data_IF_157489229631
#
_entry.id   IF_157489229631
#
_cell.length_a   1.000
_cell.length_b   1.000
_cell.length_c   1.000
_cell.angle_alpha   90.00
_cell.angle_beta   90.00
_cell.angle_gamma   90.00
#
_symmetry.space_group_name_H-M   'P 1'
#
loop_
_entity.id
_entity.type
_entity.pdbx_description
1 polymer ?
#
# COMPACT_ATOMS: atom_id res chain seq x y z
N UNK A 1 -23.37 -1.02 19.55
CA UNK A 1 -21.84 -0.98 19.02
C UNK A 1 -21.51 0.16 18.29
N UNK A 2 -21.80 0.87 16.93
CA UNK A 2 -20.89 1.44 15.82
C UNK A 2 -21.48 2.60 16.37
N UNK A 3 -23.09 2.40 17.08
CA UNK A 3 -23.23 4.01 17.56
C UNK A 3 -23.18 4.65 18.69
N UNK A 4 -22.28 3.43 19.52
CA UNK A 4 -21.97 3.57 20.86
C UNK A 4 -20.34 3.97 21.30
N UNK A 5 -19.69 3.57 19.84
CA UNK A 5 -18.36 3.75 19.96
C UNK A 5 -17.65 5.25 19.76
N UNK A 6 -17.19 5.40 20.74
CA UNK A 6 -16.60 7.18 20.98
C UNK A 6 -15.09 7.14 19.53
N UNK A 7 -14.72 6.24 19.10
CA UNK A 7 -13.54 5.91 18.22
C UNK A 7 -13.64 4.87 17.25
N UNK A 8 -14.82 5.06 16.77
CA UNK A 8 -14.63 3.79 15.50
C UNK A 8 -14.17 3.88 14.28
N UNK A 9 -12.72 3.10 14.16
CA UNK A 9 -12.52 2.86 12.25
C UNK A 9 -12.63 2.01 11.97
N UNK A 10 -12.89 2.12 10.42
CA UNK A 10 -13.17 1.27 9.25
C UNK A 10 -11.75 0.99 8.98
N UNK A 11 -11.78 -0.49 8.76
CA UNK A 11 -10.56 -1.46 8.78
C UNK A 11 -10.67 -2.31 7.21
N UNK A 12 -10.21 -1.73 6.21
CA UNK A 12 -10.41 -2.54 4.86
C UNK A 12 -9.12 -3.72 4.59
N UNK A 13 -9.74 -4.78 3.75
CA UNK A 13 -8.77 -5.94 3.75
C UNK A 13 -8.96 -6.09 2.44
N UNK A 14 -8.43 -7.11 1.73
CA UNK A 14 -8.36 -7.37 0.57
C UNK A 14 -9.69 -7.35 0.34
N UNK A 15 -10.42 -8.47 0.83
CA UNK A 15 -11.91 -8.55 0.35
C UNK A 15 -12.90 -7.55 0.36
N UNK A 16 -12.53 -6.57 0.72
CA UNK A 16 -13.63 -5.55 0.96
C UNK A 16 -12.98 -4.48 -0.55
N UNK A 17 -12.03 -5.14 -1.27
CA UNK A 17 -11.04 -4.00 -2.26
C UNK A 17 -12.93 -4.24 -3.81
N UNK A 18 -13.32 -5.15 -3.75
CA UNK A 18 -13.98 -5.18 -4.65
C UNK A 18 -15.06 -4.02 -5.49
N UNK A 19 -15.62 -4.07 -6.72
CA UNK A 19 -16.00 -2.84 -6.80
C UNK A 19 -17.45 -2.49 -5.97
N UNK A 20 -17.90 -3.67 -5.92
CA UNK A 20 -19.21 -3.43 -5.10
C UNK A 20 -19.20 -3.00 -3.80
N UNK A 21 -18.22 -3.75 -3.14
CA UNK A 21 -18.19 -3.35 -1.59
C UNK A 21 -17.44 -1.84 -1.35
N UNK A 22 -16.46 -1.42 -2.02
CA UNK A 22 -15.81 -0.26 -2.52
C UNK A 22 -17.22 0.96 -2.88
N UNK A 23 -17.95 0.60 -3.38
CA UNK A 23 -18.94 1.35 -3.96
C UNK A 23 -20.05 1.76 -2.22
N UNK A 24 -20.26 0.37 -1.87
CA UNK A 24 -21.12 0.37 -0.50
C UNK A 24 -20.53 0.75 0.77
N UNK A 25 -19.21 0.84 0.81
CA UNK A 25 -18.32 1.91 1.87
C UNK A 25 -18.04 3.21 1.52
N UNK A 26 -17.92 3.38 -0.09
CA UNK A 26 -18.12 5.18 -0.21
C UNK A 26 -19.46 5.57 0.27
N UNK A 27 -20.55 4.98 0.30
CA UNK A 27 -22.01 5.38 0.27
C UNK A 27 -22.37 5.61 1.96
N UNK A 28 -21.16 4.44 2.50
CA UNK A 28 -21.15 4.39 4.10
C UNK A 28 -20.30 5.74 4.61
N UNK A 29 -19.25 6.10 4.26
CA UNK A 29 -18.49 7.03 4.52
C UNK A 29 -19.12 8.41 4.30
N UNK A 30 -19.75 8.35 3.21
CA UNK A 30 -20.65 9.72 2.86
C UNK A 30 -21.15 10.24 3.55
N UNK A 31 -22.53 8.65 4.33
CA UNK A 31 -23.70 9.03 5.46
C UNK A 31 -23.15 9.31 6.77
N UNK A 32 -22.14 8.52 6.90
CA UNK A 32 -21.18 8.61 8.50
C UNK A 32 -20.17 8.47 8.24
N UNK A 33 -19.33 9.44 7.99
CA UNK A 33 -17.75 9.56 7.85
C UNK A 33 -16.92 8.91 9.75
N UNK A 34 -15.96 8.52 9.32
CA UNK A 34 -15.25 7.68 10.32
C UNK A 34 -14.25 7.33 9.43
N UNK A 35 -12.72 7.06 10.64
CA UNK A 35 -11.82 7.33 9.90
C UNK A 35 -11.65 5.75 9.48
N UNK A 36 -10.27 5.68 8.23
CA UNK A 36 -9.87 4.40 7.48
C UNK A 36 -8.58 4.05 7.71
N UNK A 37 -8.48 3.02 7.66
CA UNK A 37 -7.61 2.31 7.08
C UNK A 37 -7.00 1.23 6.57
N UNK A 38 -6.36 1.07 5.30
CA UNK A 38 -6.65 -0.18 4.19
C UNK A 38 -5.70 -0.78 4.58
N UNK A 39 -4.91 -2.54 4.44
CA UNK A 39 -4.40 -3.14 4.07
C UNK A 39 -3.58 -2.94 2.69
N UNK A 40 -2.35 -3.33 2.61
CA UNK A 40 -1.86 -3.21 1.08
C UNK A 40 -2.42 -3.83 0.06
N UNK A 41 -3.15 -4.72 0.39
CA UNK A 41 -4.25 -5.85 -0.50
C UNK A 41 -5.80 -4.91 -0.74
N UNK A 42 -5.95 -4.04 0.19
CA UNK A 42 -7.19 -3.21 -0.22
C UNK A 42 -6.86 -1.93 -0.25
N UNK A 43 -5.58 -1.60 -1.62
CA UNK A 43 -5.51 -0.41 -1.90
C UNK A 43 -6.21 -0.22 -3.14
N UNK A 44 -6.53 1.24 -3.11
CA UNK A 44 -7.75 2.24 -3.91
C UNK A 44 -8.92 1.83 -3.22
N UNK A 45 -9.54 0.67 -2.46
CA UNK A 45 -10.37 0.77 -2.04
C UNK A 45 -11.23 2.46 -1.70
N UNK A 46 -10.10 3.08 -1.10
CA UNK A 46 -11.02 4.89 -0.73
C UNK A 46 -10.34 6.14 -2.20
N UNK A 47 -11.44 6.58 -2.05
CA UNK A 47 -11.37 7.49 -3.25
C UNK A 47 -10.71 8.91 -3.42
N UNK A 48 -10.30 9.79 -4.08
CA UNK A 48 -9.55 10.87 -3.91
C UNK A 48 -10.84 11.64 -2.94
N UNK A 49 -11.82 11.80 -3.38
CA UNK A 49 -12.84 12.74 -2.19
C UNK A 49 -13.00 12.24 -0.88
N UNK A 50 -12.92 11.07 -1.11
CA UNK A 50 -12.90 10.43 0.29
C UNK A 50 -10.86 10.34 1.18
N UNK A 51 -10.61 10.63 0.66
CA UNK A 51 -9.27 11.18 1.37
C UNK A 51 -8.66 11.72 2.36
N UNK A 52 -9.74 13.10 2.53
CA UNK A 52 -9.75 13.71 4.06
C UNK A 52 -10.40 12.57 4.88
N UNK A 53 -10.78 10.87 5.01
CA UNK A 53 -11.11 10.01 6.24
C UNK A 53 -9.84 9.08 5.72
N UNK A 54 -8.71 9.03 5.00
CA UNK A 54 -8.12 7.76 4.97
C UNK A 54 -6.57 8.19 5.78
N UNK A 55 -6.29 7.28 6.50
CA UNK A 55 -5.20 7.49 7.22
C UNK A 55 -4.21 6.53 7.12
N UNK A 56 -3.88 5.96 5.99
CA UNK A 56 -3.07 5.23 5.07
C UNK A 56 -2.97 3.91 5.36
N UNK A 57 -1.99 2.79 4.77
CA UNK A 57 -1.75 1.40 4.41
C UNK A 57 -1.40 0.98 6.23
N UNK A 58 -1.42 -0.46 6.60
CA UNK A 58 -1.13 -0.91 7.55
C UNK A 58 -0.59 -2.69 7.01
N UNK A 59 0.34 -3.03 7.42
CA UNK A 59 0.54 -4.59 7.02
C UNK A 59 2.12 -5.15 7.19
N UNK A 60 3.26 -3.73 6.94
CA UNK A 60 4.55 -4.45 7.11
C UNK A 60 5.29 -3.74 8.35
N UNK A 61 5.38 -2.69 8.73
CA UNK A 61 5.65 -1.89 10.14
C UNK A 61 4.87 -1.83 11.15
N UNK A 62 4.61 -1.98 12.63
CA UNK A 62 3.56 -1.24 13.18
C UNK A 62 3.87 0.25 13.81
N UNK A 63 4.51 1.18 13.16
CA UNK A 63 4.45 2.54 13.11
C UNK A 63 3.96 3.57 12.55
N UNK A 64 2.79 3.11 11.28
CA UNK A 64 2.09 3.60 10.49
C UNK A 64 1.63 4.88 10.94
N UNK A 65 0.98 5.71 10.55
CA UNK A 65 -0.19 6.60 10.90
C UNK A 65 -1.30 6.02 11.11
N UNK A 66 -1.76 4.66 10.35
CA UNK A 66 -3.16 4.02 10.35
C UNK A 66 -2.75 3.11 11.93
N UNK A 67 -1.58 2.55 12.25
CA UNK A 67 -1.13 1.89 13.58
C UNK A 67 -1.51 3.05 14.37
N UNK A 68 -1.00 4.52 14.73
CA UNK A 68 -1.52 5.01 15.50
C UNK A 68 -2.95 5.87 16.00
N UNK A 69 -3.61 5.30 14.60
CA UNK A 69 -4.77 5.47 14.64
C UNK A 69 -5.72 4.52 15.32
N UNK A 70 -5.29 2.94 15.07
CA UNK A 70 -6.07 2.10 15.38
C UNK A 70 -5.80 1.87 17.14
N UNK A 71 -4.92 2.49 17.42
CA UNK A 71 -4.19 2.39 18.71
C UNK A 71 -5.55 3.39 19.17
N UNK A 72 -6.13 4.27 19.00
CA UNK A 72 -7.33 5.21 19.59
C UNK A 72 -8.40 4.77 19.37
N UNK A 73 -8.61 3.36 18.87
CA UNK A 73 -10.10 2.57 18.61
C UNK A 73 -10.22 1.99 19.78
N UNK A 74 -11.60 2.65 20.18
CA UNK A 74 -12.67 1.83 20.85
C UNK A 74 -13.54 0.62 20.40
N UNK A 75 -14.28 0.63 18.73
CA UNK A 75 -14.23 -0.28 18.13
C UNK A 75 -13.48 -0.23 16.73
N UNK A 76 -13.39 -1.37 16.42
CA UNK A 76 -12.73 -1.14 14.83
C UNK A 76 -13.52 -2.13 13.95
N UNK A 77 -14.06 -1.66 12.93
CA UNK A 77 -15.52 -2.36 11.92
C UNK A 77 -14.12 -3.04 10.94
N UNK A 78 -14.43 -4.28 10.84
CA UNK A 78 -12.81 -4.95 9.72
C UNK A 78 -14.02 -5.38 8.73
N UNK A 79 -13.57 -5.16 7.52
CA UNK A 79 -14.56 -5.63 6.58
C UNK A 79 -13.58 -5.70 5.40
N UNK A 80 -13.84 -7.63 5.45
CA UNK A 80 -12.79 -8.16 4.30
C UNK A 80 -11.09 -8.67 4.47
N UNK A 81 -11.19 -8.57 5.83
CA UNK A 81 -9.75 -8.72 6.60
C UNK A 81 -9.14 -9.91 6.51
N UNK A 82 -7.98 -10.48 5.79
CA UNK A 82 -7.03 -12.06 6.36
C UNK A 82 -6.53 -11.46 7.24
N UNK A 83 -6.43 -12.32 8.36
CA UNK A 83 -4.83 -11.85 9.07
C UNK A 83 -3.80 -12.27 8.34
N UNK A 84 -3.44 -13.38 7.54
CA UNK A 84 -2.38 -13.46 6.44
C UNK A 84 -1.86 -12.08 5.95
N UNK A 85 -2.71 -10.78 5.76
CA UNK A 85 -2.39 -9.51 5.31
C UNK A 85 -1.52 -9.30 6.43
N UNK A 86 -1.83 -8.88 7.33
CA UNK A 86 -1.29 -8.56 8.91
C UNK A 86 -1.75 -8.80 9.74
N UNK A 87 -0.51 -9.35 10.81
CA UNK A 87 -1.33 -10.46 11.52
C UNK A 87 -2.30 -8.89 13.14
N UNK A 88 -2.95 -9.89 13.63
CA UNK A 88 -3.49 -8.97 14.41
C UNK A 88 -3.44 -8.25 15.72
N UNK A 89 -1.79 -9.35 16.43
CA UNK A 89 -1.25 -8.44 17.46
C UNK A 89 -0.42 -7.39 16.93
N UNK A 90 -0.36 -6.88 15.66
CA UNK A 90 0.63 -5.95 15.58
C UNK A 90 -0.27 -3.95 15.08
N UNK A 91 -1.41 -4.70 14.98
CA UNK A 91 -2.12 -3.13 15.11
C UNK A 91 -2.79 -2.98 16.36
N UNK A 92 -3.09 -3.93 17.18
CA UNK A 92 -3.64 -3.78 18.35
C UNK A 92 -3.54 -4.51 19.71
N UNK A 93 -2.82 -4.10 20.96
CA UNK A 93 -2.71 -5.04 21.71
C UNK A 93 -3.54 -4.59 23.03
N UNK A 94 -4.70 -3.85 22.75
CA UNK A 94 -5.89 -3.68 23.53
C UNK A 94 -7.02 -4.83 24.24
N UNK A 95 -6.84 -4.83 25.27
CA UNK A 95 -7.84 -5.97 25.57
C UNK A 95 -9.26 -5.37 25.61
N UNK A 96 -9.42 -3.93 25.66
CA UNK A 96 -10.54 -3.39 25.75
C UNK A 96 -11.39 -3.18 24.20
N UNK A 97 -10.45 -3.28 23.02
CA UNK A 97 -10.76 -2.77 21.79
C UNK A 97 -12.14 -4.32 21.72
N UNK A 98 -13.03 -3.19 21.00
CA UNK A 98 -14.22 -4.34 20.24
C UNK A 98 -13.76 -4.46 19.00
N UNK A 99 -14.00 -5.45 18.14
CA UNK A 99 -14.17 -6.03 16.92
C UNK A 99 -15.67 -6.24 16.37
N UNK A 100 -15.80 -6.02 15.26
CA UNK A 100 -16.91 -6.04 14.59
C UNK A 100 -15.99 -6.50 12.82
N UNK A 101 -16.58 -7.88 12.91
CA UNK A 101 -15.61 -8.69 11.69
C UNK A 101 -17.16 -8.82 10.76
N UNK A 102 -16.84 -8.40 9.55
CA UNK A 102 -17.80 -7.85 8.53
C UNK A 102 -16.95 -8.67 6.77
N UNK A 103 -17.44 -10.04 6.99
CA UNK A 103 -16.61 -10.95 5.58
C UNK A 103 -17.60 -12.24 4.97
N UNK A 104 -17.39 -12.89 3.76
CA UNK A 104 -18.05 -13.33 3.57
C UNK A 104 -17.96 -15.03 4.10
N UNK A 105 -16.51 -15.03 4.82
CA UNK A 105 -16.00 -15.87 6.02
C UNK A 105 -15.97 -15.85 7.01
N UNK A 106 -16.25 -16.69 7.94
CA UNK A 106 -16.33 -16.57 9.69
C UNK A 106 -14.45 -16.30 10.12
N UNK A 107 -14.55 -15.14 11.11
CA UNK A 107 -13.53 -14.68 11.63
C UNK A 107 -12.37 -16.15 12.09
N UNK A 108 -10.98 -16.53 11.57
CA UNK A 108 -10.18 -16.89 12.15
C UNK A 108 -9.44 -16.40 13.70
N UNK A 109 -10.59 -17.29 14.89
CA UNK A 109 -10.29 -16.56 16.12
C UNK A 109 -8.52 -16.62 16.87
N UNK A 110 -8.15 -16.20 17.40
CA UNK A 110 -6.86 -15.94 17.73
C UNK A 110 -6.72 -15.33 19.17
N UNK A 111 -5.67 -15.51 19.85
CA UNK A 111 -5.25 -14.60 21.14
C UNK A 111 -5.69 -12.81 20.85
N UNK A 112 -5.22 -12.38 19.58
CA UNK A 112 -5.01 -11.01 19.66
C UNK A 112 -6.56 -10.77 18.03
N UNK A 113 -7.50 -11.64 17.83
CA UNK A 113 -8.57 -11.36 16.75
C UNK A 113 -9.53 -12.36 17.62
N UNK A 114 -11.01 -11.61 18.26
CA UNK A 114 -11.59 -12.29 18.89
C UNK A 114 -12.93 -11.55 18.73
N UNK A 115 -13.82 -10.91 17.96
CA UNK A 115 -14.55 -10.60 17.39
C UNK A 115 -15.87 -10.72 18.32
N UNK A 116 -16.08 -9.23 18.71
CA UNK A 116 -17.30 -9.20 19.57
C UNK A 116 -18.94 -10.23 18.88
N UNK A 117 -18.88 -9.43 17.81
CA UNK A 117 -19.83 -9.88 16.79
C UNK A 117 -19.05 -9.73 15.06
N UNK A 118 -19.66 -11.08 14.48
CA UNK A 118 -19.72 -11.22 13.07
C UNK A 118 -20.83 -11.20 12.25
N UNK A 119 -20.75 -10.18 11.11
CA UNK A 119 -21.61 -10.51 10.19
C UNK A 119 -21.15 -10.98 8.57
N UNK A 120 -21.19 -12.62 8.96
CA UNK A 120 -20.75 -13.31 8.03
C UNK A 120 -21.82 -13.52 6.79
N UNK A 121 -21.52 -12.84 5.33
CA UNK A 121 -22.02 -12.68 3.96
C UNK A 121 -21.62 -11.53 3.57
N UNK A 122 -22.43 -10.73 2.05
CA UNK A 122 -21.88 -10.06 1.09
C UNK A 122 -21.61 -8.67 1.93
N UNK A 123 -19.80 -8.23 2.01
CA UNK A 123 -19.93 -7.17 2.65
C UNK A 123 -20.25 -5.65 2.53
N UNK A 124 -20.85 -5.58 0.96
CA UNK A 124 -21.42 -4.78 0.38
C UNK A 124 -22.94 -4.70 1.02
N UNK A 125 -23.54 -5.67 1.10
CA UNK A 125 -24.87 -6.06 1.49
C UNK A 125 -24.91 -5.29 3.20
N UNK A 126 -23.70 -6.09 3.71
CA UNK A 126 -24.09 -5.64 4.85
C UNK A 126 -23.51 -4.44 5.50
N UNK A 127 -22.47 -3.74 4.56
CA UNK A 127 -22.01 -2.32 4.72
C UNK A 127 -23.16 -1.45 4.94
N UNK A 128 -24.17 -1.63 3.18
CA UNK A 128 -25.20 -1.28 2.98
C UNK A 128 -26.21 -1.20 4.45
N UNK A 129 -26.75 -2.01 4.37
CA UNK A 129 -27.88 -2.32 5.40
C UNK A 129 -27.08 -1.57 6.74
N UNK A 130 -25.72 -1.90 7.38
CA UNK A 130 -25.40 -1.19 8.54
C UNK A 130 -25.45 0.39 8.08
N UNK A 131 -25.40 1.05 6.95
CA UNK A 131 -24.88 2.31 6.30
C UNK A 131 -26.76 3.12 6.69
N UNK A 132 -28.00 2.06 6.07
CA UNK A 132 -29.39 2.27 6.28
C UNK A 132 -29.65 2.13 7.51
N UNK A 133 -29.45 1.08 8.56
CA UNK A 133 -29.82 1.11 10.09
C UNK A 133 -29.48 2.35 10.77
N UNK A 134 -27.93 2.60 11.00
CA UNK A 134 -27.62 3.47 11.89
C UNK A 134 -27.67 5.06 11.40
N UNK A 135 -28.52 5.47 12.70
CA UNK A 135 -29.24 6.72 12.65
C UNK A 135 -27.86 8.31 12.70
N UNK A 136 -27.05 7.40 13.74
CA UNK A 136 -25.80 8.47 13.79
C UNK A 136 -24.31 7.88 14.30
N UNK A 137 -23.13 8.36 13.81
CA UNK A 137 -21.82 7.44 14.17
C UNK A 137 -21.07 8.78 14.78
N UNK A 138 -20.04 8.60 15.97
CA UNK A 138 -19.22 9.61 16.78
C UNK A 138 -18.33 9.75 15.07
N UNK A 139 -17.68 11.40 15.63
CA UNK A 139 -16.71 11.60 14.21
C UNK A 139 -15.45 11.74 14.67
N UNK A 140 -14.44 10.51 15.05
CA UNK A 140 -13.36 10.67 15.52
C UNK A 140 -12.28 11.12 14.93
N UNK A 141 -12.34 11.41 13.53
CA UNK A 141 -11.55 12.38 12.47
C UNK A 141 -12.02 13.85 12.88
N UNK A 142 -12.74 14.57 13.64
CA UNK A 142 -12.68 15.69 14.11
C UNK A 142 -12.06 16.18 15.80
N UNK A 143 -11.20 14.82 16.09
CA UNK A 143 -10.67 14.71 17.44
C UNK A 143 -9.45 15.42 17.28
N UNK A 144 -8.93 15.74 18.02
CA UNK A 144 -7.80 16.59 18.33
C UNK A 144 -6.46 15.18 18.05
N UNK A 145 -6.86 14.46 18.76
CA UNK A 145 -5.88 12.63 18.58
C UNK A 145 -5.91 12.82 16.78
N UNK A 146 -6.76 12.40 15.97
CA UNK A 146 -7.25 11.94 14.94
C UNK A 146 -6.68 12.99 13.99
N UNK A 147 -6.66 14.30 14.08
CA UNK A 147 -6.28 15.86 13.29
C UNK A 147 -4.54 15.65 13.38
N UNK A 148 -4.01 15.28 14.68
CA UNK A 148 -2.49 14.99 14.55
C UNK A 148 -2.18 14.18 13.86
N UNK A 149 -2.63 13.47 14.35
CA UNK A 149 -2.08 11.66 13.28
C UNK A 149 -2.24 12.15 11.59
N UNK A 150 -3.29 12.82 11.20
CA UNK A 150 -3.58 13.81 10.23
C UNK A 150 -2.68 14.19 9.17
N UNK A 151 -2.64 15.25 9.99
CA UNK A 151 -1.27 16.37 10.17
C UNK A 151 0.02 15.95 9.76
N UNK A 152 0.25 15.10 10.72
CA UNK A 152 1.67 14.08 10.55
C UNK A 152 1.80 13.55 8.89
N UNK A 153 0.37 12.31 8.75
CA UNK A 153 0.82 11.66 7.60
C UNK A 153 0.50 12.75 6.24
N UNK A 154 0.46 13.70 6.56
CA UNK A 154 0.08 14.81 5.35
C UNK A 154 1.57 15.45 5.39
N UNK A 155 2.04 15.88 6.44
CA UNK A 155 3.36 16.44 6.72
C UNK A 155 4.37 15.51 6.34
N UNK A 156 4.48 14.01 6.30
CA UNK A 156 5.31 13.66 5.69
C UNK A 156 5.37 13.10 4.34
N UNK A 157 3.99 13.01 3.94
CA UNK A 157 3.56 12.97 2.21
C UNK A 157 4.28 14.00 1.32
N UNK A 158 4.17 14.95 2.38
CA UNK A 158 5.04 16.29 1.25
C UNK A 158 6.30 16.86 2.00
N UNK A 159 7.32 15.74 2.48
CA UNK A 159 8.37 15.98 2.97
C UNK A 159 8.99 15.30 1.76
N UNK A 160 10.66 16.32 1.71
CA UNK A 160 11.69 16.11 1.11
C UNK A 160 11.76 14.56 0.64
N UNK A 161 11.58 14.23 1.92
CA UNK A 161 12.03 12.53 1.92
C UNK A 161 10.73 11.89 1.30
N UNK A 162 9.84 11.79 1.24
CA UNK A 162 8.55 10.64 0.73
C UNK A 162 8.42 11.54 -0.61
N UNK A 163 9.02 12.47 -1.24
CA UNK A 163 8.93 13.42 -2.24
C UNK A 163 10.09 12.71 -3.51
N UNK A 164 11.05 12.14 -2.44
CA UNK A 164 12.80 11.47 -2.91
C UNK A 164 13.28 12.83 -3.63
N UNK A 165 13.31 14.36 -2.90
CA UNK A 165 13.81 15.28 -3.08
C UNK A 165 14.71 15.49 -2.00
N UNK A 166 15.43 14.57 -1.30
CA UNK A 166 16.42 15.17 -0.12
C UNK A 166 17.84 15.49 -0.75
N UNK A 167 18.20 16.23 -0.42
CA UNK A 167 19.46 17.50 -1.12
C UNK A 167 20.69 16.76 -1.01
N UNK A 168 20.95 15.42 -1.03
CA UNK A 168 22.08 14.80 -1.44
C UNK A 168 21.83 13.22 -2.45
N UNK A 169 20.49 13.39 -2.92
CA UNK A 169 20.12 11.80 -3.98
C UNK A 169 19.81 12.83 -5.42
N UNK A 170 20.18 13.73 -5.54
CA UNK A 170 19.70 14.46 -6.88
C UNK A 170 18.27 14.24 -7.66
N UNK A 171 17.32 13.49 -6.82
CA UNK A 171 16.27 12.89 -6.84
C UNK A 171 16.00 11.98 -8.01
N UNK A 172 16.97 10.80 -7.59
CA UNK A 172 16.66 9.58 -8.46
C UNK A 172 16.41 8.40 -7.76
N UNK A 173 15.78 8.70 -6.41
CA UNK A 173 15.39 7.16 -5.59
C UNK A 173 14.17 6.67 -5.68
N UNK A 174 13.50 5.64 -4.98
CA UNK A 174 11.94 4.93 -5.24
C UNK A 174 11.38 5.91 -5.20
N UNK A 175 11.44 6.91 -3.97
CA UNK A 175 10.09 7.86 -3.70
C UNK A 175 9.87 9.15 -4.77
N UNK A 176 11.19 9.13 -5.50
CA UNK A 176 10.72 10.32 -6.78
C UNK A 176 10.25 9.87 -7.64
N UNK A 177 10.85 8.16 -8.16
CA UNK A 177 10.20 7.52 -9.18
C UNK A 177 8.57 7.50 -8.98
N UNK A 178 8.32 7.03 -7.62
CA UNK A 178 7.14 6.78 -7.08
C UNK A 178 6.06 8.14 -7.56
N UNK A 179 6.28 9.01 -6.62
CA UNK A 179 5.96 10.09 -6.73
C UNK A 179 5.63 11.54 -8.09
N UNK A 180 6.89 11.06 -9.20
CA UNK A 180 6.06 11.67 -10.56
C UNK A 180 5.56 10.17 -11.35
N UNK A 181 5.54 8.81 -11.08
CA UNK A 181 4.73 8.08 -11.71
C UNK A 181 3.24 8.25 -11.39
N UNK A 182 3.01 8.78 -10.08
CA UNK A 182 1.62 8.96 -8.89
C UNK A 182 1.22 10.23 -9.92
N UNK A 183 1.98 11.20 -9.86
CA UNK A 183 1.49 12.40 -10.74
C UNK A 183 1.08 12.84 -12.05
N UNK A 184 1.78 11.74 -12.83
CA UNK A 184 1.76 11.82 -14.05
C UNK A 184 0.62 10.44 -14.77
N UNK A 185 0.55 9.69 -14.18
CA UNK A 185 -0.83 8.43 -14.44
C UNK A 185 -1.10 8.38 -13.54
N UNK A 186 -2.58 8.59 -13.89
CA UNK A 186 -4.37 8.57 -13.59
C UNK A 186 -4.44 7.08 -13.45
N UNK A 187 -3.35 6.01 -13.65
CA UNK A 187 -3.92 4.56 -13.74
C UNK A 187 -2.92 3.81 -13.33
N UNK A 188 -3.19 2.61 -12.63
CA UNK A 188 -2.08 1.69 -11.85
C UNK A 188 -0.56 0.76 -13.34
N UNK A 189 0.24 1.17 -13.40
CA UNK A 189 1.06 0.33 -13.75
C UNK A 189 1.82 -0.82 -13.15
N UNK A 190 2.20 -1.70 -14.12
CA UNK A 190 2.82 -2.90 -13.47
C UNK A 190 4.24 -2.82 -12.88
N UNK A 191 4.82 -2.77 -12.01
CA UNK A 191 6.34 -2.32 -11.27
C UNK A 191 6.85 -3.78 -10.53
N UNK A 192 8.12 -4.02 -10.70
CA UNK A 192 8.89 -4.91 -9.69
C UNK A 192 10.07 -4.37 -9.43
N UNK A 193 10.48 -5.03 -8.70
CA UNK A 193 12.84 -5.50 -8.31
C UNK A 193 13.05 -6.24 -9.56
N UNK A 194 14.08 -6.15 -9.91
CA UNK A 194 14.39 -6.54 -10.92
C UNK A 194 14.55 -8.19 -10.27
N UNK A 195 15.20 -8.62 -9.50
CA UNK A 195 15.06 -9.99 -8.71
C UNK A 195 13.50 -11.03 -9.09
N UNK A 196 12.71 -10.13 -8.87
CA UNK A 196 11.34 -10.45 -8.82
C UNK A 196 10.50 -10.48 -10.11
N UNK A 197 11.71 -9.39 -11.32
CA UNK A 197 10.89 -9.68 -12.67
C UNK A 197 11.37 -11.23 -13.04
N UNK A 198 12.50 -11.14 -12.90
CA UNK A 198 13.74 -12.47 -13.15
C UNK A 198 12.42 -13.89 -12.63
N UNK A 199 11.27 -13.90 -11.66
CA UNK A 199 10.72 -15.36 -11.66
C UNK A 199 9.38 -15.22 -12.71
N UNK A 200 8.77 -13.99 -13.29
CA UNK A 200 7.94 -14.27 -14.33
C UNK A 200 8.03 -13.77 -15.61
N UNK A 201 9.59 -12.80 -16.09
CA UNK A 201 9.72 -12.90 -17.51
C UNK A 201 9.93 -12.91 -18.46
N UNK A 202 9.94 -14.49 -18.27
CA UNK A 202 9.62 -15.22 -19.47
C UNK A 202 8.26 -14.85 -20.24
N UNK A 203 7.25 -14.56 -19.63
CA UNK A 203 6.01 -14.57 -19.85
C UNK A 203 5.76 -12.86 -20.68
N UNK A 204 6.79 -12.44 -20.65
CA UNK A 204 7.07 -11.28 -22.21
C UNK A 204 6.94 -12.28 -23.78
N UNK A 205 6.89 -13.75 -23.51
CA UNK A 205 6.41 -14.25 -24.56
C UNK A 205 5.15 -14.41 -25.52
N UNK A 206 4.40 -14.67 -24.07
CA UNK A 206 3.18 -15.06 -23.96
C UNK A 206 2.68 -13.80 -24.09
N UNK A 207 2.78 -12.05 -23.59
CA UNK A 207 2.44 -10.88 -23.91
C UNK A 207 2.65 -10.72 -25.33
N UNK A 208 3.62 -11.00 -25.59
CA UNK A 208 4.06 -10.25 -27.25
C UNK A 208 3.14 -10.87 -28.11
N UNK A 209 3.00 -12.68 -27.88
CA UNK A 209 2.03 -13.23 -28.38
C UNK A 209 0.88 -13.14 -29.10
N UNK A 210 -0.10 -12.82 -27.98
CA UNK A 210 -1.13 -11.95 -27.43
C UNK A 210 -1.43 -10.82 -28.06
N UNK A 211 -0.28 -10.29 -28.87
CA UNK A 211 -0.56 -8.39 -29.15
C UNK A 211 -1.04 -7.84 -27.58
N UNK A 212 -0.67 -8.13 -26.52
CA UNK A 212 -1.01 -7.31 -25.14
C UNK A 212 -0.07 -6.10 -25.29
N UNK A 213 -1.05 -4.75 -24.51
CA UNK A 213 -0.62 -3.67 -24.70
C UNK A 213 -0.21 -3.27 -23.01
N UNK A 214 1.04 -3.31 -22.55
CA UNK A 214 1.48 -3.41 -21.19
C UNK A 214 2.94 -2.76 -21.60
N UNK A 215 3.02 -1.90 -20.34
CA UNK A 215 4.28 -1.50 -20.36
C UNK A 215 4.70 -1.49 -18.90
N UNK A 216 5.57 -2.66 -18.72
CA UNK A 216 6.10 -2.86 -17.45
C UNK A 216 7.58 -2.19 -16.55
N UNK A 217 7.60 -1.05 -15.52
CA UNK A 217 8.63 -0.89 -14.92
C UNK A 217 9.75 -1.87 -14.01
N UNK A 218 10.79 -2.20 -13.84
CA UNK A 218 12.02 -2.64 -13.55
C UNK A 218 12.76 -1.43 -12.82
N UNK A 219 12.41 -1.83 -11.13
CA UNK A 219 13.09 -1.29 -10.13
C UNK A 219 14.64 -1.62 -10.37
N UNK A 220 15.43 -1.80 -10.77
CA UNK A 220 17.29 -2.53 -10.96
C UNK A 220 18.20 -1.93 -10.07
N UNK A 221 18.17 -2.39 -8.90
CA UNK A 221 18.89 -1.94 -8.04
C UNK A 221 20.56 -3.06 -7.59
N UNK A 222 20.20 -4.26 -8.64
CA UNK A 222 21.01 -5.40 -8.76
C UNK A 222 21.01 -6.62 -7.91
N UNK A 223 19.97 -6.40 -6.59
CA UNK A 223 20.09 -7.00 -5.31
C UNK A 223 18.37 -7.95 -5.03
N UNK A 224 18.53 -8.40 -4.32
CA UNK A 224 17.54 -8.59 -3.43
C UNK A 224 17.39 -7.75 -2.26
N UNK A 225 16.62 -6.24 -2.50
CA UNK A 225 17.10 -5.44 -1.16
C UNK A 225 16.98 -5.53 -0.11
N UNK A 226 14.84 -5.70 0.20
CA UNK A 226 14.41 -6.56 0.72
C UNK A 226 14.96 -7.14 1.96
N UNK A 227 15.83 -8.20 1.85
CA UNK A 227 16.19 -9.31 2.24
C UNK A 227 17.53 -8.70 2.86
N UNK A 228 18.39 -7.84 1.90
CA UNK A 228 19.51 -6.97 2.44
C UNK A 228 19.25 -6.21 3.41
N UNK A 229 18.39 -5.44 3.76
CA UNK A 229 18.24 -4.42 5.04
C UNK A 229 18.12 -5.17 6.10
N UNK A 230 17.07 -5.94 5.84
CA UNK A 230 16.75 -7.04 6.93
C UNK A 230 17.81 -7.71 7.85
N UNK A 231 18.62 -8.60 7.19
CA UNK A 231 19.89 -8.99 7.44
C UNK A 231 20.94 -8.13 7.73
N UNK A 232 21.35 -6.99 7.48
CA UNK A 232 21.92 -6.06 7.58
C UNK A 232 21.59 -5.06 9.06
N UNK A 233 20.65 -4.94 9.11
CA UNK A 233 19.59 -4.74 10.69
C UNK A 233 19.70 -6.03 11.54
N UNK A 234 19.27 -7.07 11.29
CA UNK A 234 19.59 -8.19 11.90
C UNK A 234 21.02 -8.60 12.75
N UNK A 235 21.83 -8.70 11.75
CA UNK A 235 23.01 -9.18 11.68
C UNK A 235 24.32 -9.01 11.48
N UNK A 236 24.15 -7.32 11.21
CA UNK A 236 25.10 -6.58 10.71
C UNK A 236 26.07 -6.83 9.51
N UNK A 237 25.34 -7.45 8.63
CA UNK A 237 25.61 -8.23 7.11
C UNK A 237 24.71 -9.22 6.30
N UNK A 238 24.97 -9.17 5.14
CA UNK A 238 24.49 -9.48 4.02
C UNK A 238 24.79 -10.60 3.21
N UNK A 239 23.61 -11.61 3.12
CA UNK A 239 24.66 -12.85 2.14
C UNK A 239 23.50 -13.59 1.21
N UNK A 240 24.24 -13.79 -0.02
CA UNK A 240 23.46 -14.78 -1.30
C UNK A 240 22.54 -13.37 -2.01
N UNK A 241 22.16 -12.11 -1.66
CA UNK A 241 21.62 -11.14 -2.08
C UNK A 241 21.78 -10.39 -3.52
N UNK A 242 23.18 -10.55 -3.95
CA UNK A 242 23.58 -10.13 -5.17
C UNK A 242 23.32 -10.83 -6.49
N UNK A 243 22.71 -10.33 -7.76
CA UNK A 243 21.92 -10.49 -8.54
C UNK A 243 22.95 -10.84 -10.08
N UNK A 244 24.33 -9.67 -9.36
CA UNK A 244 25.05 -10.11 -10.98
C UNK A 244 24.91 -8.99 -12.13
N UNK A 245 23.40 -8.64 -12.47
CA UNK A 245 23.08 -7.74 -13.04
C UNK A 245 22.62 -8.07 -14.30
N UNK A 246 21.22 -7.76 -15.00
CA UNK A 246 20.49 -8.34 -16.42
C UNK A 246 20.44 -6.71 -17.16
N UNK A 247 21.03 -7.08 -18.65
CA UNK A 247 20.57 -5.50 -19.42
C UNK A 247 19.06 -5.80 -19.98
N UNK A 248 18.22 -5.12 -19.14
CA UNK A 248 16.65 -5.37 -19.28
C UNK A 248 16.32 -5.17 -20.33
N UNK A 249 16.75 -3.72 -21.43
CA UNK A 249 16.35 -3.63 -22.56
C UNK A 249 16.63 -4.98 -23.31
N UNK A 250 17.70 -5.31 -23.53
CA UNK A 250 18.10 -6.54 -24.36
C UNK A 250 17.28 -7.57 -24.30
N UNK A 251 17.18 -7.67 -22.84
CA UNK A 251 16.33 -8.63 -22.22
C UNK A 251 14.95 -8.48 -22.93
N UNK A 252 14.00 -7.70 -22.97
CA UNK A 252 12.62 -7.19 -23.50
C UNK A 252 12.81 -7.14 -25.14
N UNK A 253 14.22 -6.75 -25.74
CA UNK A 253 14.49 -7.07 -27.22
C UNK A 253 14.44 -8.72 -27.78
N UNK A 254 14.79 -9.29 -27.24
CA UNK A 254 15.09 -10.90 -27.05
C UNK A 254 13.71 -11.81 -27.41
N UNK A 255 12.57 -10.59 -26.66
CA UNK A 255 11.02 -11.27 -26.82
C UNK A 255 10.29 -10.59 -27.90
N UNK A 256 11.16 -9.53 -28.59
CA UNK A 256 10.12 -9.07 -29.13
C UNK A 256 9.32 -7.82 -29.06
N UNK A 257 9.81 -7.61 -27.38
CA UNK A 257 9.49 -6.35 -27.11
C UNK A 257 10.12 -4.99 -26.90
N UNK A 258 9.56 -4.00 -26.45
CA UNK A 258 10.50 -2.57 -26.37
C UNK A 258 10.98 -2.58 -25.48
N UNK A 259 12.58 -1.90 -25.36
CA UNK A 259 13.20 -1.82 -24.18
C UNK A 259 13.56 -0.58 -23.57
N UNK A 260 13.11 -0.38 -23.21
CA UNK A 260 13.94 1.44 -22.59
C UNK A 260 14.80 1.39 -21.30
N UNK A 261 15.24 2.74 -21.11
CA UNK A 261 16.18 2.40 -19.94
C UNK A 261 16.16 3.86 -19.46
N UNK A 262 16.02 4.53 -18.13
CA UNK A 262 15.96 5.42 -17.37
C UNK A 262 16.98 5.20 -16.36
N UNK A 263 18.23 5.98 -16.51
CA UNK A 263 19.60 5.73 -15.57
C UNK A 263 19.78 7.03 -15.30
N UNK A 264 19.10 8.31 -15.40
CA UNK A 264 19.20 9.28 -14.64
C UNK A 264 17.40 9.82 -14.30
N UNK A 265 17.14 10.87 -13.29
CA UNK A 265 15.83 11.06 -12.80
C UNK A 265 15.28 12.16 -14.03
N UNK A 266 16.47 12.72 -14.95
CA UNK A 266 15.82 13.69 -15.81
C UNK A 266 15.01 12.87 -17.13
N UNK A 267 16.13 12.11 -17.15
CA UNK A 267 14.81 10.82 -18.50
C UNK A 267 13.54 10.75 -17.95
N UNK A 268 13.01 10.42 -17.20
CA UNK A 268 11.70 9.85 -16.38
C UNK A 268 10.98 10.14 -17.07
N UNK A 269 10.28 11.04 -17.70
CA UNK A 269 9.38 11.76 -17.78
C UNK A 269 9.17 11.65 -19.31
N UNK A 270 10.25 11.83 -20.48
CA UNK A 270 10.55 11.38 -21.70
C UNK A 270 10.15 10.23 -21.49
N UNK A 271 11.00 8.97 -20.61
CA UNK A 271 10.95 7.69 -20.79
C UNK A 271 9.33 7.22 -20.59
N UNK A 272 8.96 7.42 -19.81
CA UNK A 272 7.29 7.56 -19.67
C UNK A 272 6.62 7.51 -20.88
N UNK A 273 6.73 8.44 -21.27
CA UNK A 273 5.49 9.49 -22.33
C UNK A 273 5.55 8.51 -23.29
N UNK A 274 7.04 8.28 -23.71
CA UNK A 274 7.63 6.89 -24.81
C UNK A 274 7.58 5.72 -24.45
N UNK A 275 7.52 5.45 -23.27
CA UNK A 275 6.79 3.66 -22.99
C UNK A 275 5.44 3.77 -22.88
N UNK A 276 4.20 4.82 -22.63
CA UNK A 276 3.23 4.94 -22.78
C UNK A 276 2.34 4.71 -23.74
N UNK A 277 3.00 5.84 -25.04
CA UNK A 277 2.71 5.89 -26.32
C UNK A 277 3.05 4.99 -27.06
N UNK A 278 3.64 4.12 -26.81
CA UNK A 278 3.69 2.43 -27.44
C UNK A 278 2.50 1.38 -27.54
N UNK A 279 2.48 1.21 -28.85
CA UNK A 279 1.45 -0.02 -28.84
C UNK A 279 2.20 -1.41 -28.65
N UNK A 280 2.12 -2.09 -27.99
CA UNK A 280 2.57 -2.99 -27.65
C UNK A 280 3.01 -3.45 -26.06
N UNK A 281 3.96 -4.27 -26.21
CA UNK A 281 4.84 -4.65 -24.93
C UNK A 281 5.79 -4.08 -24.80
N UNK A 282 6.05 -3.31 -23.66
CA UNK A 282 7.28 -2.33 -23.30
C UNK A 282 7.95 -2.35 -22.04
N UNK A 283 8.82 -2.83 -21.80
CA UNK A 283 9.71 -3.13 -20.98
C UNK A 283 10.46 -1.65 -20.41
N UNK A 284 10.57 -1.23 -19.10
CA UNK A 284 11.63 0.17 -18.65
C UNK A 284 12.51 -0.24 -17.57
N UNK A 285 13.59 -0.29 -17.69
CA UNK A 285 14.42 -0.13 -16.82
C UNK A 285 15.13 0.57 -16.08
N UNK A 286 14.90 0.70 -14.89
CA UNK A 286 14.71 2.28 -14.23
C UNK A 286 16.14 1.95 -12.85
N UNK A 287 17.29 2.20 -13.55
CA UNK A 287 18.60 2.18 -12.16
C UNK A 287 17.70 2.73 -11.29
N UNK A 288 18.20 2.14 -9.80
CA UNK A 288 17.77 2.60 -8.35
C UNK A 288 19.28 2.59 -7.75
N UNK A 289 19.31 3.47 -6.78
CA UNK A 289 20.19 3.72 -6.01
C UNK A 289 19.32 3.61 -4.92
N UNK A 290 19.71 2.73 -4.00
CA UNK A 290 19.43 2.62 -2.38
C UNK A 290 20.24 2.79 -1.51
N UNK A 291 21.64 2.99 -1.61
CA UNK A 291 22.24 3.98 -0.40
C UNK A 291 21.76 4.68 0.27
N UNK A 292 20.91 5.65 0.15
CA UNK A 292 20.55 6.79 0.85
C UNK A 292 18.70 6.11 1.59
N UNK A 293 18.54 4.77 1.31
CA UNK A 293 17.14 4.23 1.81
C UNK A 293 17.56 3.84 3.61
N UNK A 294 18.52 3.19 3.42
CA UNK A 294 18.86 3.06 4.90
C UNK A 294 18.32 3.38 6.29
N UNK A 295 18.29 4.76 5.60
CA UNK A 295 17.54 6.02 6.98
C UNK A 295 16.42 6.09 6.87
N UNK A 296 15.46 5.96 5.44
CA UNK A 296 14.25 6.28 5.36
C UNK A 296 13.83 4.84 6.54
N UNK A 297 14.31 3.61 6.56
CA UNK A 297 13.80 2.40 7.19
C UNK A 297 14.10 2.42 8.55
N UNK A 298 15.23 3.01 8.96
CA UNK A 298 15.50 3.37 10.33
C UNK A 298 14.48 4.15 11.15
N UNK A 299 13.83 5.03 10.27
CA UNK A 299 12.43 5.53 11.40
C UNK A 299 11.37 4.84 11.29
N UNK A 300 11.21 3.71 10.36
CA UNK A 300 9.95 2.72 10.04
C UNK A 300 10.54 1.46 11.15
N UNK A 301 11.50 1.23 11.59
CA UNK A 301 11.81 0.07 12.21
C UNK A 301 12.09 0.65 14.27
N UNK A 302 10.54 1.40 14.39
CA UNK A 302 10.62 1.88 16.07
C UNK A 302 9.22 1.01 16.43
N UNK A 303 9.56 -0.03 17.06
CA UNK A 303 8.08 -0.68 17.68
C UNK A 303 7.89 0.62 18.65
N UNK A 304 6.41 1.27 18.31
CA UNK A 304 5.89 1.58 18.82
C UNK A 304 4.34 1.54 19.51
N UNK A 305 4.55 0.46 19.46
CA UNK A 305 2.98 0.19 20.16
C UNK A 305 3.77 -0.50 21.54
N UNK A 306 3.95 0.44 22.58
CA UNK A 306 3.81 -0.81 24.05
C UNK A 306 2.76 -0.28 24.92
#
# INVERSE_FOLDING_TARGET
>A
MIQDAKFPVLFLGARAATPEAVEAVHRFLRKHPIPVVETFQAAGSISRELAHLFYGRIGLFRNQPGDKLLAQADLVVVAGYDQSEYDADAWHKSPSLEILHLDWVPADYGAFYNPKLELVGSIAANVKALGDILATVSRPQESEAARAIFAEFHAWEQSPEALGRTAESGGDGPSFLVSNVQQTLGVALPVSGDGGFLYSGQELVTAVQQGCNITHFIWNDGKYNMVEFQEVDKYGRSSGVDLGGVDFVKYAEAFGAKGLRVSRSSELEAVMKEALSHEGVCVVDVDIDYSHNYELMKNVIQDSIS
#
